data_IF_492510151133
#
_entry.id   IF_492510151133
#
_cell.length_a   1.000
_cell.length_b   1.000
_cell.length_c   1.000
_cell.angle_alpha   90.00
_cell.angle_beta   90.00
_cell.angle_gamma   90.00
#
_symmetry.space_group_name_H-M   'P 1'
#
loop_
_entity.id
_entity.type
_entity.pdbx_description
1 polymer ?
#
# COMPACT_ATOMS: atom_id res chain seq x y z
N UNK A 1 21.22 6.83 19.66
CA UNK A 1 19.58 6.80 19.24
C UNK A 1 19.33 5.38 19.43
N UNK A 2 18.23 5.50 20.73
CA UNK A 2 17.67 4.17 20.96
C UNK A 2 16.60 3.97 20.15
N UNK A 3 16.17 4.44 19.33
CA UNK A 3 14.58 4.02 18.50
C UNK A 3 14.31 5.31 17.66
N UNK A 4 13.71 5.43 16.66
CA UNK A 4 13.66 5.93 15.55
C UNK A 4 12.03 5.90 15.34
N UNK A 5 11.97 7.53 15.46
CA UNK A 5 10.23 7.80 15.72
C UNK A 5 9.90 8.05 13.93
N UNK A 6 9.08 7.03 13.18
CA UNK A 6 8.72 7.18 11.30
C UNK A 6 7.71 7.93 11.94
N UNK A 7 7.69 9.40 11.10
CA UNK A 7 6.36 10.47 10.81
C UNK A 7 6.37 10.86 9.10
N UNK A 8 6.75 9.68 7.99
CA UNK A 8 7.24 9.62 6.85
C UNK A 8 5.93 9.52 6.51
N UNK A 9 5.05 9.93 5.29
CA UNK A 9 3.80 9.62 5.20
C UNK A 9 3.90 9.05 3.01
N UNK A 10 3.39 8.28 2.72
CA UNK A 10 3.68 7.69 1.43
C UNK A 10 4.24 7.17 1.05
N UNK A 11 4.96 6.82 0.04
CA UNK A 11 6.35 6.56 -0.91
C UNK A 11 7.49 6.98 0.47
N UNK A 12 8.24 5.71 0.58
CA UNK A 12 9.36 6.07 1.03
C UNK A 12 9.39 6.27 2.38
N UNK A 13 8.04 6.32 3.45
CA UNK A 13 7.79 6.25 4.72
C UNK A 13 6.96 5.75 4.83
N UNK A 14 5.77 5.16 4.53
CA UNK A 14 4.85 3.75 4.94
C UNK A 14 5.20 3.19 4.07
N UNK A 15 5.82 2.47 2.70
CA UNK A 15 6.21 1.67 2.00
C UNK A 15 7.06 0.74 2.38
N UNK A 16 7.67 0.69 3.30
CA UNK A 16 9.20 -0.05 4.04
C UNK A 16 9.91 0.30 3.53
N UNK A 17 10.38 1.47 2.73
CA UNK A 17 11.75 1.91 2.39
C UNK A 17 12.98 2.40 3.56
N UNK A 18 11.84 2.78 4.38
CA UNK A 18 12.68 3.61 5.68
C UNK A 18 12.94 2.47 6.57
N UNK A 19 11.63 1.78 7.03
CA UNK A 19 12.30 0.50 7.51
C UNK A 19 13.38 -0.39 7.22
N UNK A 20 13.52 -0.70 5.97
CA UNK A 20 14.30 -1.68 5.38
C UNK A 20 15.29 -0.92 5.83
N UNK A 21 15.47 0.22 5.39
CA UNK A 21 16.88 1.19 5.86
C UNK A 21 17.35 0.99 7.61
N UNK A 22 16.32 1.18 7.77
CA UNK A 22 16.55 1.67 9.51
C UNK A 22 17.15 -0.18 10.12
N UNK A 23 16.42 -1.30 9.16
CA UNK A 23 16.91 -2.55 9.44
C UNK A 23 18.07 -3.25 9.34
N UNK A 24 18.80 -2.61 8.18
CA UNK A 24 20.17 -2.59 7.72
C UNK A 24 21.31 -1.89 9.00
N UNK A 25 20.84 -1.00 9.63
CA UNK A 25 21.52 -0.51 10.55
C UNK A 25 20.87 -0.85 11.84
N UNK A 26 20.56 -2.10 12.18
CA UNK A 26 20.09 -2.43 13.50
C UNK A 26 19.55 -1.14 14.30
N UNK A 27 18.80 -0.06 13.77
CA UNK A 27 18.16 0.86 14.73
C UNK A 27 16.60 0.31 14.75
N UNK A 28 16.33 -0.23 16.02
CA UNK A 28 14.83 0.05 16.40
C UNK A 28 13.72 1.43 16.23
N UNK A 29 12.70 1.02 15.26
CA UNK A 29 11.74 2.15 14.88
C UNK A 29 10.16 2.15 15.82
N UNK A 30 9.03 2.69 15.28
CA UNK A 30 7.94 2.74 15.12
C UNK A 30 7.14 2.54 14.17
N UNK A 31 6.13 1.93 14.50
CA UNK A 31 4.89 1.53 13.11
C UNK A 31 4.98 -0.33 13.24
N UNK A 32 4.66 0.00 11.74
CA UNK A 32 4.77 -1.41 11.15
C UNK A 32 6.52 -2.01 9.98
N UNK A 33 6.49 -3.03 10.82
CA UNK A 33 7.84 -3.63 9.66
C UNK A 33 7.79 -3.51 8.08
N UNK A 34 9.13 -3.76 7.72
CA UNK A 34 8.60 -3.87 6.29
C UNK A 34 7.64 -4.96 5.42
N UNK A 35 7.56 -6.38 5.40
CA UNK A 35 6.45 -6.40 4.89
C UNK A 35 4.70 -6.12 4.76
N UNK A 36 4.74 -5.88 6.21
CA UNK A 36 3.17 -4.90 6.65
C UNK A 36 2.95 -3.79 6.30
N UNK A 37 4.07 -2.97 6.12
CA UNK A 37 3.85 -1.52 5.28
C UNK A 37 3.88 -1.53 3.76
N UNK A 38 4.81 -2.41 3.21
CA UNK A 38 4.48 -3.24 1.54
C UNK A 38 3.01 -3.66 1.42
N UNK A 39 2.35 -4.36 2.15
CA UNK A 39 1.08 -4.60 2.59
C UNK A 39 -0.28 -3.63 2.21
N UNK A 40 0.04 -2.67 3.32
CA UNK A 40 -0.61 -1.90 3.62
C UNK A 40 -0.80 -0.64 2.82
N UNK A 41 0.26 -0.31 2.11
CA UNK A 41 0.51 0.69 1.34
C UNK A 41 -0.10 -0.12 -0.41
N UNK A 42 0.02 -1.24 -0.71
CA UNK A 42 -0.21 -1.68 -1.46
C UNK A 42 -1.43 -2.14 -2.25
N UNK A 43 -2.19 -1.41 -3.03
CA UNK A 43 -4.12 -1.61 -3.09
C UNK A 43 -4.63 -2.92 -3.52
N UNK A 44 -3.57 -3.33 -4.45
CA UNK A 44 -3.72 -4.57 -4.83
C UNK A 44 -3.05 -5.93 -3.95
N UNK A 45 -1.98 -6.00 -3.40
CA UNK A 45 -1.89 -6.71 -2.38
C UNK A 45 -2.48 -6.99 -1.57
N UNK A 46 -2.88 -6.02 -0.97
CA UNK A 46 -4.06 -5.68 0.45
C UNK A 46 -5.58 -6.22 0.02
N UNK A 47 -5.57 -6.12 -1.31
CA UNK A 47 -7.60 -6.80 -1.71
C UNK A 47 -7.15 -8.22 -1.79
N UNK A 48 -5.97 -8.56 -2.54
CA UNK A 48 -5.44 -10.20 -2.58
C UNK A 48 -5.60 -10.53 -1.12
N UNK A 49 -4.69 -10.06 -0.53
CA UNK A 49 -4.54 -10.80 0.92
C UNK A 49 -5.99 -11.05 1.13
N UNK A 50 -6.73 -9.66 1.66
CA UNK A 50 -7.89 -9.94 2.56
C UNK A 50 -9.08 -10.61 1.54
N UNK A 51 -9.16 -10.77 0.63
CA UNK A 51 -10.02 -11.86 -0.39
C UNK A 51 -9.66 -13.26 -0.18
N UNK A 52 -8.52 -13.44 -0.57
CA UNK A 52 -7.88 -14.51 0.08
C UNK A 52 -8.24 -15.65 1.38
N UNK A 53 -8.17 -14.52 2.45
CA UNK A 53 -8.76 -14.55 3.60
C UNK A 53 -10.08 -14.82 3.67
N UNK A 54 -11.10 -14.59 2.90
CA UNK A 54 -12.13 -14.18 2.90
C UNK A 54 -12.99 -13.15 3.62
N UNK A 55 -11.68 -12.11 3.56
CA UNK A 55 -12.52 -10.72 4.65
C UNK A 55 -12.88 -9.63 2.92
N UNK A 56 -14.10 -9.72 3.33
CA UNK A 56 -14.90 -8.44 2.49
C UNK A 56 -14.35 -7.17 2.03
N UNK A 57 -13.88 -6.48 0.27
CA UNK A 57 -13.29 -5.63 0.45
C UNK A 57 -14.23 -5.37 -1.20
N UNK A 58 -14.71 -4.37 -1.48
CA UNK A 58 -14.87 -3.81 -2.83
C UNK A 58 -14.49 -4.23 -4.26
N UNK A 59 -15.09 -5.33 -5.08
CA UNK A 59 -14.62 -5.44 -6.02
C UNK A 59 -13.75 -4.36 -7.12
N UNK A 60 -12.70 -4.85 -7.41
CA UNK A 60 -11.78 -3.85 -7.89
C UNK A 60 -11.22 -4.39 -9.64
N UNK A 61 -10.41 -4.14 -10.41
CA UNK A 61 -10.16 -4.24 -11.11
C UNK A 61 -8.31 -3.43 -11.44
N UNK A 62 -7.56 -3.90 -11.77
CA UNK A 62 -6.00 -3.24 -12.21
C UNK A 62 -6.10 -2.58 -13.53
N UNK A 63 -5.94 -1.52 -13.26
CA UNK A 63 -5.70 -0.71 -14.60
C UNK A 63 -4.39 -0.35 -14.97
N UNK A 64 -3.80 -0.40 -15.86
CA UNK A 64 -2.41 -0.29 -16.91
C UNK A 64 -2.98 0.83 -18.16
N UNK A 65 -1.39 1.41 -18.29
CA UNK A 65 -1.87 2.13 -19.54
C UNK A 65 -2.53 1.83 -21.16
N UNK A 66 -2.02 0.19 -21.14
CA UNK A 66 -2.88 -0.57 -21.92
C UNK A 66 -3.55 -0.79 -21.82
N UNK A 67 -5.13 -0.38 -20.62
CA UNK A 67 -5.81 -1.27 -20.03
C UNK A 67 -6.88 -0.79 -21.47
N UNK A 68 -8.16 -1.74 -21.47
CA UNK A 68 -9.46 -0.99 -22.27
C UNK A 68 -10.45 -0.74 -20.81
N UNK A 69 -10.38 0.70 -20.85
CA UNK A 69 -11.23 1.05 -19.49
C UNK A 69 -12.68 0.54 -19.82
N UNK A 70 -13.44 0.84 -21.20
CA UNK A 70 -14.73 0.64 -21.31
C UNK A 70 -15.55 -0.15 -21.18
N UNK A 71 -14.68 -1.63 -21.26
CA UNK A 71 -15.24 -3.03 -20.94
C UNK A 71 -15.27 -3.63 -19.77
N UNK A 72 -14.28 -3.15 -18.90
CA UNK A 72 -13.84 -3.14 -17.29
C UNK A 72 -14.56 -2.71 -16.29
N UNK A 73 -15.40 -1.65 -16.70
CA UNK A 73 -15.79 -0.48 -15.54
C UNK A 73 -17.43 -0.84 -15.23
N UNK A 74 -17.82 -0.79 -14.06
CA UNK A 74 -19.30 -0.19 -13.68
C UNK A 74 -19.28 0.67 -13.09
N UNK A 75 -20.25 2.22 -13.66
CA UNK A 75 -20.55 3.22 -13.06
C UNK A 75 -21.60 3.53 -12.22
N UNK A 76 -21.53 3.97 -11.05
CA UNK A 76 -20.44 4.90 -11.07
C UNK A 76 -19.09 3.64 -10.51
N UNK A 77 -17.97 4.67 -10.49
CA UNK A 77 -16.18 3.76 -10.41
C UNK A 77 -15.28 5.22 -9.55
N UNK A 78 -14.88 4.40 -8.93
CA UNK A 78 -13.48 5.32 -7.86
C UNK A 78 -11.78 4.84 -8.73
N UNK A 79 -11.07 5.61 -9.18
CA UNK A 79 -10.42 5.69 -9.45
C UNK A 79 -9.02 5.88 -8.51
N UNK A 80 -8.22 5.03 -8.23
CA UNK A 80 -7.35 5.76 -7.05
C UNK A 80 -5.70 4.83 -7.45
N UNK A 81 -4.43 5.67 -7.48
CA UNK A 81 -3.58 5.24 -7.17
C UNK A 81 -3.04 3.78 -6.84
N UNK A 82 -2.32 2.57 -7.28
CA UNK A 82 -2.22 1.77 -6.17
C UNK A 82 -1.63 2.30 -4.97
N UNK A 83 -0.41 2.71 -4.65
CA UNK A 83 0.70 3.23 -3.86
C UNK A 83 0.41 4.50 -2.96
N UNK A 84 -0.30 5.34 -3.72
CA UNK A 84 -0.52 6.77 -3.09
C UNK A 84 -2.05 6.74 -1.23
N UNK A 85 -1.34 7.58 -1.01
CA UNK A 85 -2.78 7.85 0.30
C UNK A 85 -2.57 9.20 -0.18
N UNK A 86 -3.90 9.71 0.73
CA UNK A 86 -4.67 11.00 1.01
C UNK A 86 -5.05 11.06 -0.21
N UNK A 87 -6.44 11.89 -0.63
CA UNK A 87 -7.40 12.25 -1.11
C UNK A 87 -7.29 13.81 -1.04
N UNK A 88 -7.19 14.43 -2.05
CA UNK A 88 -6.70 15.95 -2.71
C UNK A 88 -7.87 16.23 -3.94
#
# INVERSE_FOLDING_TARGET
MDLAFIALHGKGGEDGSIQGFLETLKIKYTGSGILASVIGMDKEITKTILTANKIKTPNFSIINKESNIKKNLTFPSILKPINEGSSN
#
